data_IF_115848809322
#
_entry.id   IF_115848809322
#
_cell.length_a   1.000
_cell.length_b   1.000
_cell.length_c   1.000
_cell.angle_alpha   90.00
_cell.angle_beta   90.00
_cell.angle_gamma   90.00
#
_symmetry.space_group_name_H-M   'P 1'
#
loop_
_entity.id
_entity.type
_entity.pdbx_description
1 polymer ?
#
# COMPACT_ATOMS: atom_id res chain seq x y z
N UNK A 1 44.06 -16.60 15.49
CA UNK A 1 42.79 -15.82 15.95
C UNK A 1 42.19 -15.17 15.97
N UNK A 2 40.72 -15.60 15.40
CA UNK A 2 40.11 -14.63 14.54
C UNK A 2 39.52 -13.75 15.65
N UNK A 3 39.07 -12.05 14.94
CA UNK A 3 39.11 -11.05 15.57
C UNK A 3 37.21 -11.29 16.00
N UNK A 4 37.13 -11.30 16.93
CA UNK A 4 35.81 -11.46 17.34
C UNK A 4 34.81 -10.64 16.21
N UNK A 5 33.87 -11.12 15.35
CA UNK A 5 33.06 -10.19 14.59
C UNK A 5 32.71 -9.11 15.43
N UNK A 6 32.62 -7.61 15.45
CA UNK A 6 32.09 -6.86 16.54
C UNK A 6 30.21 -6.69 16.32
N UNK A 7 29.70 -6.64 17.52
CA UNK A 7 28.07 -6.66 17.43
C UNK A 7 27.52 -5.58 16.51
N UNK A 8 28.30 -4.59 16.33
CA UNK A 8 27.71 -3.15 15.40
C UNK A 8 28.00 -3.67 14.12
N UNK A 9 28.79 -4.64 13.99
CA UNK A 9 28.70 -4.78 12.25
C UNK A 9 28.57 -5.86 12.08
N UNK A 10 28.19 -6.65 12.77
CA UNK A 10 26.97 -7.87 12.34
C UNK A 10 25.46 -7.03 11.96
N UNK A 11 25.27 -6.80 13.02
CA UNK A 11 24.03 -5.73 13.43
C UNK A 11 23.64 -4.99 11.74
N UNK A 12 24.74 -3.79 11.61
CA UNK A 12 25.14 -3.38 10.68
C UNK A 12 24.51 -4.32 9.43
N UNK A 13 24.91 -5.44 9.19
CA UNK A 13 25.26 -6.59 7.93
C UNK A 13 23.56 -6.94 7.96
N UNK A 14 22.72 -7.33 9.06
CA UNK A 14 21.88 -7.99 9.21
C UNK A 14 21.07 -6.75 8.57
N UNK A 15 20.78 -5.46 8.76
CA UNK A 15 19.82 -4.09 8.56
C UNK A 15 20.03 -4.18 7.20
N UNK A 16 21.82 -4.32 6.49
CA UNK A 16 21.72 -3.75 4.91
C UNK A 16 21.01 -5.27 4.56
N UNK A 17 21.15 -6.54 4.98
CA UNK A 17 20.62 -7.40 4.69
C UNK A 17 18.88 -7.55 4.54
N UNK A 18 18.61 -7.13 5.07
CA UNK A 18 17.10 -7.00 5.52
C UNK A 18 16.12 -5.47 4.81
N UNK A 19 17.24 -4.74 4.33
CA UNK A 19 17.01 -3.58 3.52
C UNK A 19 16.70 -4.27 1.85
N UNK A 20 17.95 -5.17 1.38
CA UNK A 20 17.60 -5.86 0.21
C UNK A 20 16.85 -6.53 -0.25
N UNK A 21 16.46 -7.45 1.75
CA UNK A 21 15.16 -8.32 1.07
C UNK A 21 14.43 -8.09 0.93
N UNK A 22 13.94 -6.64 1.50
CA UNK A 22 12.70 -5.83 1.57
C UNK A 22 12.39 -5.10 -0.02
N UNK A 23 13.58 -4.45 -0.84
CA UNK A 23 13.17 -4.55 -1.86
C UNK A 23 12.80 -5.14 -2.52
N UNK A 24 13.54 -6.33 -2.46
CA UNK A 24 13.36 -7.68 -4.06
C UNK A 24 11.89 -7.90 -3.70
N UNK A 25 11.73 -8.43 -2.10
CA UNK A 25 10.00 -9.03 -1.97
C UNK A 25 8.64 -7.49 -2.80
N UNK A 26 9.25 -6.76 -2.42
CA UNK A 26 8.33 -5.16 -2.88
C UNK A 26 8.64 -5.32 -4.45
N UNK A 27 9.52 -5.37 -4.76
CA UNK A 27 9.74 -5.40 -6.58
C UNK A 27 8.84 -6.33 -7.02
N UNK A 28 9.08 -7.85 -6.15
CA UNK A 28 8.78 -9.44 -6.88
C UNK A 28 7.44 -9.04 -6.66
N UNK A 29 6.66 -8.92 -5.89
CA UNK A 29 4.98 -8.82 -5.51
C UNK A 29 4.82 -7.49 -6.45
N UNK A 30 5.41 -6.48 -6.74
CA UNK A 30 4.73 -5.31 -7.50
C UNK A 30 5.09 -5.57 -8.81
N UNK A 31 6.07 -6.09 -9.19
CA UNK A 31 6.44 -6.67 -10.88
C UNK A 31 5.17 -7.35 -10.80
N UNK A 32 4.25 -8.73 -10.01
CA UNK A 32 3.63 -9.89 -10.29
C UNK A 32 2.35 -9.10 -10.07
N UNK A 33 1.83 -8.04 -9.77
CA UNK A 33 0.99 -7.52 -9.39
C UNK A 33 0.43 -6.61 -10.47
N UNK A 34 2.04 -5.96 -11.47
CA UNK A 34 1.71 -5.18 -12.21
C UNK A 34 1.54 -6.18 -14.18
N UNK A 35 1.71 -6.84 -13.60
CA UNK A 35 1.84 -7.66 -14.58
C UNK A 35 0.51 -8.59 -14.78
N UNK A 36 -0.06 -8.79 -13.71
CA UNK A 36 -1.14 -9.59 -13.86
C UNK A 36 -2.61 -8.78 -13.74
N UNK A 37 -2.25 -7.38 -13.56
CA UNK A 37 -3.13 -6.08 -13.90
C UNK A 37 -2.64 -6.08 -15.40
N UNK A 38 -2.21 -6.08 -16.04
CA UNK A 38 -1.85 -5.58 -17.61
C UNK A 38 -2.86 -6.98 -18.32
N UNK A 39 -2.27 -8.07 -17.95
CA UNK A 39 -3.04 -9.55 -18.74
C UNK A 39 -4.57 -9.15 -18.55
N UNK A 40 -4.71 -9.10 -17.00
CA UNK A 40 -6.40 -8.83 -16.50
C UNK A 40 -6.71 -7.80 -17.83
N UNK A 41 -6.47 -6.66 -17.91
CA UNK A 41 -7.12 -5.06 -18.54
C UNK A 41 -7.18 -6.35 -20.00
N UNK A 42 -6.74 -6.73 -21.08
CA UNK A 42 -6.38 -7.68 -22.18
C UNK A 42 -7.88 -8.48 -21.47
N UNK A 43 -7.92 -9.18 -21.19
CA UNK A 43 -9.03 -10.21 -20.90
C UNK A 43 -10.24 -9.28 -20.34
N UNK A 44 -10.23 -8.39 -19.83
CA UNK A 44 -11.37 -7.69 -19.68
C UNK A 44 -12.26 -6.58 -20.97
N UNK A 45 -11.20 -6.15 -21.63
CA UNK A 45 -11.54 -5.58 -23.31
C UNK A 45 -12.48 -6.52 -24.27
N UNK A 46 -11.76 -7.39 -24.19
CA UNK A 46 -11.85 -8.36 -24.84
C UNK A 46 -13.36 -9.15 -24.35
N UNK A 47 -14.03 -8.89 -23.82
CA UNK A 47 -15.40 -8.90 -22.75
C UNK A 47 -16.41 -8.49 -23.32
N UNK A 48 -17.57 -8.95 -23.42
CA UNK A 48 -18.65 -8.08 -23.99
C UNK A 48 -19.49 -7.84 -23.08
N UNK A 49 -19.60 -8.97 -21.86
CA UNK A 49 -20.55 -8.51 -20.65
C UNK A 49 -20.03 -8.28 -19.58
N UNK A 50 -20.56 -7.64 -18.86
CA UNK A 50 -19.88 -6.78 -17.50
C UNK A 50 -18.85 -5.97 -18.03
N UNK A 51 -18.46 -5.94 -18.60
CA UNK A 51 -17.23 -4.58 -18.88
C UNK A 51 -17.11 -3.29 -18.31
N UNK A 52 -17.75 -2.87 -18.42
CA UNK A 52 -17.71 -1.48 -17.95
C UNK A 52 -17.34 -1.46 -16.28
N UNK A 53 -17.73 -2.44 -15.69
CA UNK A 53 -17.98 -2.54 -14.18
C UNK A 53 -16.54 -2.98 -13.87
N UNK A 54 -15.74 -3.91 -14.82
CA UNK A 54 -15.02 -4.59 -14.56
C UNK A 54 -13.93 -3.34 -14.69
N UNK A 55 -14.02 -2.73 -15.71
CA UNK A 55 -12.57 -1.69 -15.77
C UNK A 55 -12.85 -0.64 -14.53
N UNK A 56 -13.84 -0.57 -14.42
CA UNK A 56 -13.87 0.33 -13.24
C UNK A 56 -13.62 -0.02 -12.22
N UNK A 57 -13.82 -1.45 -11.47
CA UNK A 57 -13.12 -2.11 -10.74
C UNK A 57 -11.18 -2.10 -10.81
N UNK A 58 -11.13 -2.57 -11.98
CA UNK A 58 -9.88 -2.28 -12.32
C UNK A 58 -9.54 -1.25 -12.23
N UNK A 59 -9.54 -0.47 -12.71
CA UNK A 59 -9.08 1.13 -12.49
C UNK A 59 -8.43 1.55 -11.20
N UNK A 60 -9.98 1.46 -10.26
CA UNK A 60 -9.52 1.31 -8.99
C UNK A 60 -8.37 0.87 -8.32
N UNK A 61 -8.47 -0.41 -8.58
CA UNK A 61 -7.41 -1.19 -7.82
C UNK A 61 -6.11 -0.89 -8.60
N UNK A 62 -5.84 -0.52 -9.64
CA UNK A 62 -4.37 -0.06 -10.04
C UNK A 62 -4.23 1.28 -9.74
N UNK A 63 -5.16 2.12 -9.64
CA UNK A 63 -4.85 3.20 -9.17
C UNK A 63 -3.95 3.30 -7.51
N UNK A 64 -4.99 2.63 -6.09
CA UNK A 64 -4.72 1.87 -5.72
C UNK A 64 -3.15 0.93 -5.23
N UNK A 65 -3.02 0.40 -6.42
CA UNK A 65 -1.34 0.05 -6.60
C UNK A 65 -0.20 0.87 -6.71
N UNK A 66 -0.94 1.56 -7.66
CA UNK A 66 0.32 2.65 -7.94
C UNK A 66 0.44 3.96 -6.71
N UNK A 67 -0.51 4.04 -6.04
CA UNK A 67 -0.33 4.82 -4.86
C UNK A 67 0.43 4.23 -3.97
N UNK A 68 0.28 3.13 -3.19
CA UNK A 68 0.79 2.06 -2.63
C UNK A 68 2.20 1.23 -2.93
N UNK A 69 2.61 1.57 -4.47
CA UNK A 69 4.12 1.11 -5.00
C UNK A 69 4.49 1.94 -4.39
N UNK A 70 4.53 3.56 -4.89
CA UNK A 70 5.05 4.87 -4.50
C UNK A 70 4.97 5.20 -3.74
N UNK A 71 4.27 4.69 -2.32
CA UNK A 71 4.62 5.00 -1.01
C UNK A 71 5.42 3.78 -0.42
N UNK A 72 5.40 2.61 -0.94
CA UNK A 72 7.02 1.75 -0.81
C UNK A 72 8.09 2.56 -1.34
N UNK A 73 8.09 3.12 -2.39
CA UNK A 73 9.11 3.73 -2.88
C UNK A 73 10.12 5.15 -1.89
N UNK A 74 8.82 5.54 -1.68
CA UNK A 74 9.07 6.52 -1.13
C UNK A 74 9.57 6.88 0.51
N UNK A 75 8.89 5.19 0.82
CA UNK A 75 9.72 4.60 2.24
C UNK A 75 10.79 3.82 2.26
N UNK A 76 11.09 3.29 1.20
CA UNK A 76 12.68 3.01 1.09
C UNK A 76 13.76 3.66 0.44
N UNK A 77 13.20 4.85 0.91
CA UNK A 77 13.91 6.19 0.00
C UNK A 77 14.80 6.57 1.74
N UNK A 78 14.10 6.61 2.63
CA UNK A 78 14.48 6.71 4.35
C UNK A 78 14.65 5.50 4.66
N UNK A 79 15.87 5.19 5.20
CA UNK A 79 16.19 3.70 5.60
C UNK A 79 15.06 3.51 6.61
N UNK A 80 14.01 2.35 5.99
CA UNK A 80 13.40 1.83 6.59
C UNK A 80 13.87 0.65 6.85
N UNK A 81 14.10 0.63 8.60
CA UNK A 81 14.23 -0.50 9.38
C UNK A 81 12.94 -1.21 9.91
N UNK A 82 12.37 -1.68 9.11
CA UNK A 82 11.09 -2.60 9.06
C UNK A 82 11.52 -3.68 10.09
N UNK A 83 11.08 -4.47 10.86
CA UNK A 83 10.86 -5.62 11.64
C UNK A 83 10.42 -6.52 10.88
N UNK A 84 10.76 -7.78 11.14
CA UNK A 84 10.40 -9.05 10.56
C UNK A 84 8.58 -9.15 10.50
N UNK A 85 8.35 -9.02 11.98
CA UNK A 85 6.50 -8.28 12.10
C UNK A 85 6.64 -7.59 10.73
N UNK A 86 6.96 -6.27 10.68
CA UNK A 86 6.44 -5.12 9.29
C UNK A 86 6.71 -5.71 8.11
N UNK A 87 7.68 -6.69 7.54
CA UNK A 87 7.80 -7.25 6.19
C UNK A 87 6.70 -8.08 6.80
N UNK A 88 6.23 -9.08 7.46
CA UNK A 88 5.22 -9.97 7.36
C UNK A 88 3.82 -9.25 6.88
N UNK A 89 3.49 -8.43 7.40
CA UNK A 89 2.43 -7.14 7.56
C UNK A 89 2.40 -6.61 5.83
N UNK A 90 3.77 -6.42 5.22
CA UNK A 90 3.68 -5.94 3.66
C UNK A 90 3.93 -7.00 3.06
N UNK A 91 4.02 -7.95 3.09
CA UNK A 91 3.90 -9.15 2.31
C UNK A 91 2.11 -9.73 2.63
N UNK A 92 1.58 -9.51 3.22
CA UNK A 92 -0.32 -9.76 3.74
C UNK A 92 -0.55 -8.54 2.83
N UNK A 93 -0.34 -7.60 2.73
CA UNK A 93 -0.93 -6.31 2.42
C UNK A 93 -0.36 -5.93 0.65
N UNK A 94 0.63 -7.02 0.15
CA UNK A 94 0.99 -7.13 -1.13
C UNK A 94 -0.26 -8.01 -1.89
N UNK A 95 -0.53 -9.45 -0.83
CA UNK A 95 -1.27 -10.60 -1.49
C UNK A 95 -2.63 -10.17 -1.34
N UNK A 96 -2.91 -9.17 -0.89
CA UNK A 96 -4.16 -8.48 -0.76
C UNK A 96 -4.12 -7.46 -1.91
N UNK A 97 -3.54 -6.79 -2.30
CA UNK A 97 -3.13 -5.65 -3.40
C UNK A 97 -3.68 -7.13 -4.75
N UNK A 98 -3.00 -7.99 -4.71
CA UNK A 98 -2.76 -8.81 -5.86
C UNK A 98 -4.55 -9.71 -6.08
N UNK A 99 -4.97 -9.71 -4.92
CA UNK A 99 -6.41 -9.92 -5.08
C UNK A 99 -6.97 -9.44 -5.21
N UNK A 100 -7.18 -8.13 -5.34
CA UNK A 100 -7.97 -7.31 -5.78
C UNK A 100 -8.09 -7.22 -7.71
N UNK A 101 -6.91 -7.70 -8.62
CA UNK A 101 -7.01 -8.17 -9.66
C UNK A 101 -7.31 -9.38 -9.82
N UNK A 102 -7.17 -10.70 -8.90
CA UNK A 102 -7.72 -11.78 -9.17
C UNK A 102 -8.98 -11.95 -8.99
N UNK A 103 -9.61 -11.76 -8.39
CA UNK A 103 -11.11 -11.56 -8.04
C UNK A 103 -11.90 -10.92 -9.71
N UNK A 104 -11.16 -10.34 -9.91
CA UNK A 104 -11.96 -9.48 -11.44
C UNK A 104 -11.62 -10.38 -12.59
N UNK A 105 -10.86 -11.92 -12.31
CA UNK A 105 -10.82 -12.75 -13.85
C UNK A 105 -12.14 -12.73 -13.85
N UNK A 106 -12.04 -13.36 -15.20
CA UNK A 106 -13.62 -14.11 -16.04
C UNK A 106 -14.15 -15.04 -15.26
N UNK A 107 -13.61 -16.23 -14.33
CA UNK A 107 -13.76 -17.17 -14.02
C UNK A 107 -14.85 -16.45 -12.55
N UNK A 108 -14.93 -15.36 -12.09
CA UNK A 108 -15.71 -14.48 -10.90
C UNK A 108 -16.68 -13.81 -11.52
N UNK A 109 -17.16 -13.82 -13.21
CA UNK A 109 -17.83 -12.60 -13.53
C UNK A 109 -19.05 -12.43 -13.26
N UNK A 110 -19.93 -13.26 -12.34
CA UNK A 110 -21.23 -12.61 -11.53
C UNK A 110 -21.17 -12.38 -11.00
N UNK A 111 -19.88 -12.30 -9.54
CA UNK A 111 -19.78 -11.43 -7.92
C UNK A 111 -18.55 -11.04 -7.98
N UNK A 112 -17.78 -10.97 -9.28
CA UNK A 112 -16.16 -10.31 -8.85
C UNK A 112 -16.32 -8.91 -8.08
N UNK A 113 -17.35 -8.32 -7.95
CA UNK A 113 -17.88 -7.02 -7.41
C UNK A 113 -18.14 -7.15 -5.96
N UNK A 114 -18.62 -8.51 -5.52
CA UNK A 114 -18.81 -8.73 -4.52
C UNK A 114 -17.84 -9.33 -3.18
N UNK A 115 -16.43 -9.96 -3.82
CA UNK A 115 -15.53 -10.10 -3.48
C UNK A 115 -14.55 -8.60 -3.54
N UNK A 116 -14.44 -8.31 -4.40
CA UNK A 116 -13.53 -6.93 -4.21
C UNK A 116 -13.65 -5.73 -3.15
N UNK A 117 -15.06 -5.30 -2.72
CA UNK A 117 -15.21 -4.37 -1.93
C UNK A 117 -14.72 -4.93 -0.31
N UNK A 118 -14.73 -6.44 -0.32
CA UNK A 118 -14.68 -7.09 0.81
C UNK A 118 -12.79 -6.97 0.82
N UNK A 119 -12.04 -7.50 -0.43
CA UNK A 119 -10.65 -7.20 -0.58
C UNK A 119 -10.12 -6.29 -0.27
N UNK A 120 -11.28 -4.80 -0.74
CA UNK A 120 -10.63 -3.57 -0.62
C UNK A 120 -10.55 -3.13 0.75
N UNK A 121 -11.27 -3.13 1.60
CA UNK A 121 -11.75 -3.21 2.90
C UNK A 121 -10.51 -3.73 4.04
N UNK A 122 -10.14 -5.16 3.15
CA UNK A 122 -9.22 -5.51 3.63
C UNK A 122 -7.78 -4.95 3.84
N UNK A 123 -7.54 -4.46 2.90
CA UNK A 123 -6.19 -3.78 2.38
C UNK A 123 -5.94 -2.40 3.04
N UNK A 124 -6.79 -2.23 3.10
CA UNK A 124 -7.00 -0.63 4.12
C UNK A 124 -6.83 -0.90 5.24
N UNK A 125 -7.57 -2.25 5.91
CA UNK A 125 -7.31 -2.19 7.35
C UNK A 125 -5.88 -2.73 7.21
N UNK A 126 -5.68 -3.86 6.53
CA UNK A 126 -4.17 -4.23 6.87
C UNK A 126 -3.19 -3.15 6.97
N UNK A 127 -3.46 -2.25 5.65
CA UNK A 127 -2.55 -1.05 5.81
C UNK A 127 -2.57 -0.10 6.74
N UNK A 128 -3.42 0.18 7.60
CA UNK A 128 -3.68 0.61 8.47
C UNK A 128 -3.16 0.51 10.08
N UNK A 129 -3.21 -0.98 10.20
CA UNK A 129 -2.54 -1.75 11.38
C UNK A 129 -1.09 -1.77 10.61
N UNK A 130 -0.46 -1.66 9.56
CA UNK A 130 1.06 -1.54 9.50
C UNK A 130 1.35 -0.29 10.29
N UNK A 131 0.61 1.15 9.49
CA UNK A 131 1.26 2.30 9.72
C UNK A 131 1.00 2.29 11.49
N UNK A 132 0.08 1.70 12.12
CA UNK A 132 -0.71 1.70 13.59
C UNK A 132 0.68 1.06 14.50
N UNK A 133 1.25 0.10 14.07
CA UNK A 133 1.97 -0.67 14.90
C UNK A 133 3.52 -0.96 14.29
N UNK A 134 3.77 -0.07 13.59
CA UNK A 134 5.06 -0.33 13.02
C UNK A 134 5.81 1.03 12.22
N UNK A 135 5.75 1.78 13.74
CA UNK A 135 6.31 3.48 13.49
C UNK A 135 8.14 3.06 12.85
N UNK A 136 8.40 4.51 12.02
CA UNK A 136 9.52 4.52 11.73
C UNK A 136 10.87 4.59 12.27
N UNK A 137 11.51 3.42 12.21
CA UNK A 137 13.03 3.47 12.81
C UNK A 137 12.63 2.03 14.07
N UNK A 138 11.54 1.64 14.39
CA UNK A 138 11.11 0.70 16.06
C UNK A 138 11.99 -0.44 15.63
N UNK A 139 13.48 0.07 16.05
CA UNK A 139 14.58 -0.90 16.95
C UNK A 139 15.83 -0.32 16.43
N UNK A 140 15.94 1.08 16.60
CA UNK A 140 16.92 1.35 16.38
C UNK A 140 17.55 3.06 16.91
N UNK A 141 18.59 3.01 17.43
CA UNK A 141 19.33 4.64 17.55
C UNK A 141 18.72 5.24 16.17
N UNK A 142 17.89 6.17 16.18
CA UNK A 142 17.88 7.34 15.47
C UNK A 142 19.22 8.77 15.48
N UNK A 143 19.62 8.82 14.61
CA UNK A 143 20.22 10.10 14.76
C UNK A 143 19.34 11.48 15.17
N UNK A 144 19.87 12.21 16.53
CA UNK A 144 19.39 13.19 16.99
C UNK A 144 18.97 14.03 16.00
N UNK A 145 19.91 14.35 15.45
CA UNK A 145 19.61 15.33 13.90
C UNK A 145 18.42 15.04 13.03
N UNK A 146 18.04 13.16 12.89
CA UNK A 146 17.42 13.49 11.79
C UNK A 146 15.80 13.27 12.46
N UNK A 147 16.16 12.99 14.34
CA UNK A 147 14.73 12.85 15.82
C UNK A 147 13.53 13.84 14.78
N UNK A 148 13.68 15.37 14.79
CA UNK A 148 12.46 15.71 14.26
C UNK A 148 12.06 15.54 13.00
N UNK A 149 12.36 15.01 11.93
CA UNK A 149 11.88 14.33 10.25
C UNK A 149 10.93 13.18 10.88
N UNK A 150 12.15 12.18 11.80
CA UNK A 150 11.28 10.84 11.87
C UNK A 150 9.71 10.97 13.04
N UNK A 151 9.65 12.01 13.82
CA UNK A 151 8.54 12.63 14.81
C UNK A 151 7.56 13.00 13.85
N UNK A 152 7.37 13.73 12.58
CA UNK A 152 7.18 14.53 11.39
C UNK A 152 6.39 13.48 10.62
N UNK A 153 6.76 12.15 10.22
CA UNK A 153 6.87 11.02 9.23
C UNK A 153 6.04 10.39 9.96
N UNK A 154 6.06 9.98 11.60
CA UNK A 154 5.05 9.21 12.00
C UNK A 154 3.85 9.84 12.75
N UNK A 155 3.69 11.46 13.11
CA UNK A 155 2.37 11.62 12.93
C UNK A 155 1.51 11.75 11.94
N UNK A 156 2.21 12.15 10.73
CA UNK A 156 1.56 11.62 8.88
C UNK A 156 1.14 10.11 8.98
N UNK A 157 2.05 9.49 8.98
CA UNK A 157 1.65 8.13 9.53
C UNK A 157 0.11 7.54 10.14
N UNK A 158 0.55 7.68 11.27
CA UNK A 158 -0.79 7.79 12.66
C UNK A 158 -1.82 8.45 11.66
N UNK A 159 -1.69 9.80 11.38
CA UNK A 159 -3.16 10.18 10.69
C UNK A 159 -3.33 9.71 9.51
N UNK A 160 -2.64 8.95 8.51
CA UNK A 160 -2.79 7.79 7.30
C UNK A 160 -3.43 7.06 7.87
N UNK A 161 -3.12 6.52 9.06
CA UNK A 161 -3.68 5.01 9.57
C UNK A 161 -5.01 5.27 10.41
N UNK A 162 -5.65 6.74 10.39
CA UNK A 162 -6.51 6.61 11.36
C UNK A 162 -7.54 6.64 10.15
N UNK A 163 -7.27 7.69 9.07
CA UNK A 163 -8.07 7.87 7.88
C UNK A 163 -8.10 6.43 6.70
N UNK A 164 -6.85 5.12 6.95
CA UNK A 164 -7.41 4.14 6.29
C UNK A 164 -8.22 3.17 7.43
N UNK A 165 -7.98 2.97 8.35
CA UNK A 165 -8.80 2.59 9.59
C UNK A 165 -10.63 3.01 9.11
N UNK A 166 -11.09 4.35 9.59
CA UNK A 166 -12.09 4.48 9.04
C UNK A 166 -12.35 4.35 7.83
N UNK A 167 -11.75 4.36 6.48
CA UNK A 167 -11.96 3.97 4.89
C UNK A 167 -12.44 2.54 4.89
N UNK A 168 -11.49 1.86 5.71
CA UNK A 168 -11.65 0.30 6.10
C UNK A 168 -13.13 -0.16 6.74
N UNK A 169 -13.06 -0.02 7.98
CA UNK A 169 -15.06 0.47 8.49
C UNK A 169 -15.68 0.72 7.29
N UNK A 170 -15.76 2.03 6.91
CA UNK A 170 -16.81 2.46 6.32
C UNK A 170 -17.00 1.22 4.74
N UNK A 171 -16.15 1.54 4.41
CA UNK A 171 -15.79 -0.29 3.46
C UNK A 171 -16.68 -1.55 3.56
N UNK A 172 -16.11 -1.99 5.09
CA UNK A 172 -16.83 -3.15 5.87
C UNK A 172 -18.63 -3.00 5.75
N UNK A 173 -18.99 -1.77 5.89
CA UNK A 173 -20.23 -1.30 6.41
C UNK A 173 -21.03 -2.00 5.25
N UNK A 174 -19.97 -1.28 4.28
CA UNK A 174 -21.21 -1.18 2.98
C UNK A 174 -21.06 -2.94 1.86
N UNK A 175 -19.80 -3.43 2.37
CA UNK A 175 -19.19 -4.87 2.26
C UNK A 175 -20.64 -5.48 2.54
N UNK A 176 -20.74 -5.64 3.96
CA UNK A 176 -21.98 -6.76 4.83
C UNK A 176 -23.20 -6.72 4.26
N UNK A 177 -24.12 -5.57 4.23
CA UNK A 177 -25.21 -5.66 2.98
C UNK A 177 -24.92 -6.07 1.70
N UNK A 178 -23.97 -5.97 1.31
CA UNK A 178 -23.81 -6.39 0.02
C UNK A 178 -23.56 -8.09 -0.08
N UNK A 179 -22.91 -8.83 0.67
CA UNK A 179 -22.68 -10.10 1.03
C UNK A 179 -24.06 -10.89 1.62
N UNK A 180 -24.34 -10.14 2.56
CA UNK A 180 -26.01 -10.35 3.05
C UNK A 180 -27.37 -10.87 1.35
N UNK A 181 -26.66 -9.79 0.50
CA UNK A 181 -27.86 -9.96 -0.88
C UNK A 181 -27.82 -11.63 -1.32
N UNK A 182 -28.54 -11.93 -1.96
CA UNK A 182 -29.07 -13.17 -3.10
C UNK A 182 -28.04 -13.52 -4.15
N UNK A 183 -27.01 -13.93 -4.38
CA UNK A 183 -26.86 -13.76 -5.56
C UNK A 183 -27.21 -13.22 -6.84
N UNK A 184 -28.63 -13.37 -7.16
CA UNK A 184 -29.68 -13.01 -8.18
C UNK A 184 -29.53 -11.63 -7.87
N UNK A 185 -29.29 -10.72 -6.93
CA UNK A 185 -29.39 -9.16 -6.97
C UNK A 185 -29.09 -8.37 -7.69
N UNK A 186 -29.93 -7.26 -8.66
CA UNK A 186 -29.12 -6.50 -9.82
C UNK A 186 -28.66 -5.18 -9.25
N UNK A 187 -29.22 -4.87 -7.92
CA UNK A 187 -28.97 -4.09 -7.31
C UNK A 187 -27.65 -3.29 -6.70
N UNK A 188 -26.53 -4.14 -6.57
CA UNK A 188 -25.73 -4.29 -5.93
C UNK A 188 -24.04 -4.02 -7.20
N UNK A 189 -24.35 -3.99 -8.55
CA UNK A 189 -23.30 -3.60 -9.29
C UNK A 189 -23.00 -1.89 -9.47
N UNK A 190 -24.61 -1.57 -9.29
CA UNK A 190 -23.86 0.07 -10.04
C UNK A 190 -23.64 1.02 -8.27
N UNK A 191 -24.31 0.11 -7.18
CA UNK A 191 -23.67 0.96 -5.96
C UNK A 191 -22.04 0.22 -5.76
N UNK A 192 -21.73 -0.92 -6.18
CA UNK A 192 -20.23 -1.02 -6.16
C UNK A 192 -19.15 -0.35 -7.07
N UNK A 193 -20.14 0.30 -8.27
CA UNK A 193 -19.16 1.25 -9.29
C UNK A 193 -19.22 2.21 -8.84
N UNK A 194 -20.33 3.00 -7.99
CA UNK A 194 -20.01 4.01 -7.50
C UNK A 194 -19.41 4.18 -6.24
N UNK A 195 -19.19 3.46 -5.41
CA UNK A 195 -18.23 3.09 -4.23
C UNK A 195 -16.73 2.94 -4.81
N UNK A 196 -16.79 2.30 -6.08
CA UNK A 196 -15.45 2.08 -6.69
C UNK A 196 -14.62 3.42 -6.90
N UNK A 197 -15.55 4.56 -7.92
CA UNK A 197 -15.12 5.66 -8.19
C UNK A 197 -14.77 6.28 -7.01
N UNK A 198 -15.51 6.60 -5.96
CA UNK A 198 -15.66 7.38 -4.68
C UNK A 198 -14.31 6.84 -3.91
N UNK A 199 -14.18 5.77 -4.11
CA UNK A 199 -13.06 5.18 -3.62
C UNK A 199 -11.40 5.47 -4.11
N UNK A 200 -11.70 5.44 -5.17
CA UNK A 200 -10.53 5.20 -6.53
C UNK A 200 -9.95 7.26 -6.09
N UNK A 201 -11.32 7.84 -6.44
CA UNK A 201 -11.00 9.36 -6.22
C UNK A 201 -10.28 9.94 -5.37
N UNK A 202 -10.86 9.46 -3.98
CA UNK A 202 -10.26 9.41 -2.78
C UNK A 202 -8.51 8.99 -2.43
N UNK A 203 -8.80 7.75 -2.60
CA UNK A 203 -7.05 6.86 -2.73
C UNK A 203 -6.00 8.27 -3.69
N UNK A 204 -6.53 8.53 -4.83
CA UNK A 204 -5.96 9.20 -5.80
C UNK A 204 -5.53 10.57 -5.08
N UNK A 205 -6.23 11.39 -4.85
CA UNK A 205 -6.46 12.74 -4.35
C UNK A 205 -5.45 12.50 -2.84
N UNK A 206 -5.61 11.62 -2.00
CA UNK A 206 -4.55 11.65 -0.72
C UNK A 206 -3.16 10.61 -0.68
N UNK A 207 -3.51 9.64 -2.00
CA UNK A 207 -1.78 9.58 -2.27
C UNK A 207 -1.48 10.14 -3.09
N UNK A 208 -1.41 10.98 -4.25
CA UNK A 208 -1.07 12.50 -4.80
C UNK A 208 -1.06 13.29 -3.72
N UNK A 209 -1.09 14.05 -3.15
CA UNK A 209 -1.41 14.97 -1.60
C UNK A 209 -0.17 14.51 -1.16
N UNK A 210 0.24 13.29 -0.80
CA UNK A 210 0.90 12.38 0.19
C UNK A 210 2.38 12.52 -0.42
N UNK A 211 2.28 11.99 -1.83
CA UNK A 211 3.38 11.84 -2.31
C UNK A 211 4.00 13.54 -2.80
N UNK A 212 3.29 14.36 -3.07
CA UNK A 212 4.06 15.76 -2.68
C UNK A 212 4.22 16.00 -2.11
N UNK A 213 3.49 16.26 -0.99
CA UNK A 213 4.09 16.56 0.25
C UNK A 213 5.59 15.89 1.24
N UNK A 214 5.62 14.54 0.67
CA UNK A 214 6.54 13.28 1.14
C UNK A 214 8.04 14.44 0.14
N UNK A 215 7.78 14.70 -1.02
CA UNK A 215 9.16 14.95 -2.23
C UNK A 215 9.24 16.57 -1.70
N UNK A 216 8.51 17.24 -1.37
CA UNK A 216 8.66 19.24 -0.81
C UNK A 216 9.21 19.07 0.81
N UNK A 217 9.25 17.79 1.25
CA UNK A 217 9.95 17.85 2.64
C UNK A 217 11.55 16.67 2.28
N UNK A 218 11.74 16.30 1.49
CA UNK A 218 13.28 15.69 1.07
C UNK A 218 14.46 16.17 0.58
N UNK A 219 12.97 17.70 -0.78
CA UNK A 219 13.84 18.95 -1.10
C UNK A 219 14.76 19.86 -0.09
N UNK A 220 13.78 20.17 0.48
CA UNK A 220 14.26 20.76 1.83
C UNK A 220 15.32 20.29 2.67
N UNK A 221 15.03 19.30 2.72
CA UNK A 221 16.45 18.54 3.41
C UNK A 221 17.50 18.32 2.60
N UNK A 222 17.64 17.87 1.41
CA UNK A 222 18.67 18.29 0.56
C UNK A 222 19.05 19.62 0.80
N UNK A 223 18.37 20.53 0.42
CA UNK A 223 18.71 22.08 0.66
C UNK A 223 19.65 22.16 1.84
N UNK A 224 18.55 21.40 3.01
CA UNK A 224 19.82 22.03 4.60
C UNK A 224 20.62 21.31 4.73
N UNK A 225 20.89 20.19 4.29
CA UNK A 225 22.01 19.44 4.51
C UNK A 225 23.08 20.09 3.61
N UNK A 226 23.07 19.95 2.50
CA UNK A 226 24.15 21.11 1.50
C UNK A 226 24.26 22.15 1.91
N UNK A 227 23.59 23.14 2.76
CA UNK A 227 23.86 24.70 3.03
C UNK A 227 24.65 24.25 4.88
N UNK A 228 24.40 23.31 5.18
CA UNK A 228 25.88 22.82 6.60
C UNK A 228 27.03 21.72 5.77
N UNK A 229 26.93 21.73 4.92
CA UNK A 229 28.27 21.45 4.57
C UNK A 229 29.09 22.27 3.67
N UNK A 230 28.55 23.19 3.20
CA UNK A 230 29.32 24.41 2.66
C UNK A 230 29.77 25.73 3.89
N UNK A 231 29.10 25.25 5.05
CA UNK A 231 28.99 26.30 6.21
C UNK A 231 30.04 25.32 7.02
#
# INVERSE_FOLDING_TARGET
MQKPIGVEAVEARMRDLGQVAMNEVVSLFKGGTFALAAVLLLEIVSQSDGRLLRLVLWTSSFALALVSYNAHINSLVFVFRESVTGIVCIIAQMMTELMLFVILTPRYADQAWRGWIVIYATFHLITALRLRFHPVGGGVPIEPRLKPMFDALDKGRRRSARQLFLQACFGMIIAVPILALPPSSPWPAWLSMGAAVALMGNALFLGLRGMDRQRRMMERMLEEAMEKEAA
#
